data_IF_754016542171
#
_entry.id   IF_754016542171
#
_cell.length_a   1.000
_cell.length_b   1.000
_cell.length_c   1.000
_cell.angle_alpha   90.00
_cell.angle_beta   90.00
_cell.angle_gamma   90.00
#
_symmetry.space_group_name_H-M   'P 1'
#
loop_
_entity.id
_entity.type
_entity.pdbx_description
1 polymer ?
#
# COMPACT_ATOMS: atom_id res chain seq x y z
N UNK A 1 10.97 -9.28 2.01
CA UNK A 1 10.13 -8.48 1.61
C UNK A 1 9.51 -7.75 2.06
N UNK A 2 9.90 -6.46 1.73
CA UNK A 2 9.04 -4.94 2.15
C UNK A 2 7.36 -5.01 2.64
N UNK A 3 6.95 -4.77 3.46
CA UNK A 3 5.75 -4.78 3.50
C UNK A 3 4.82 -3.33 4.13
N UNK A 4 4.24 -2.40 3.64
CA UNK A 4 4.01 -1.04 3.77
C UNK A 4 2.06 -1.21 4.48
N UNK A 5 2.09 -1.13 5.50
CA UNK A 5 0.93 -0.69 6.16
C UNK A 5 0.33 0.63 6.53
N UNK A 6 -0.64 0.83 5.44
CA UNK A 6 -1.00 2.21 5.27
C UNK A 6 -2.83 2.89 5.97
N UNK A 7 -2.39 3.30 6.66
CA UNK A 7 -3.58 3.81 7.88
C UNK A 7 -4.09 4.62 7.22
N UNK A 8 -5.83 4.86 8.22
CA UNK A 8 -6.16 6.34 8.02
C UNK A 8 -7.35 6.15 8.40
N UNK A 9 -8.41 7.84 8.13
CA UNK A 9 -9.62 7.65 8.39
C UNK A 9 -10.27 7.69 7.15
N UNK A 10 -11.63 7.83 7.12
CA UNK A 10 -12.13 7.35 5.93
C UNK A 10 -12.11 8.65 4.95
N UNK A 11 -11.69 8.87 3.58
CA UNK A 11 -11.46 9.71 2.89
C UNK A 11 -10.00 10.58 2.81
N UNK A 12 -9.18 9.57 3.60
CA UNK A 12 -7.80 9.89 4.04
C UNK A 12 -7.12 10.14 2.70
N UNK A 13 -7.56 9.50 1.70
CA UNK A 13 -6.96 9.10 0.70
C UNK A 13 -5.68 8.43 -0.21
N UNK A 14 -5.88 6.88 0.59
CA UNK A 14 -5.12 5.63 0.58
C UNK A 14 -5.50 4.95 -0.91
N UNK A 15 -7.15 4.69 -1.12
CA UNK A 15 -7.18 4.39 -2.47
C UNK A 15 -6.76 5.00 -3.87
N UNK A 16 -6.71 6.47 -3.60
CA UNK A 16 -6.69 7.47 -4.33
C UNK A 16 -5.10 7.46 -4.63
N UNK A 17 -4.29 6.99 -3.70
CA UNK A 17 -3.09 6.79 -3.78
C UNK A 17 -2.51 5.79 -4.43
N UNK A 18 -3.26 4.49 -4.17
CA UNK A 18 -3.06 3.19 -5.03
C UNK A 18 -3.13 3.24 -6.42
N UNK A 19 -4.30 4.02 -6.53
CA UNK A 19 -4.68 4.08 -8.28
C UNK A 19 -3.75 5.12 -8.79
N UNK A 20 -2.97 6.13 -8.12
CA UNK A 20 -2.19 7.24 -8.69
C UNK A 20 -0.77 5.98 -8.69
N UNK A 21 -0.25 5.16 -7.54
CA UNK A 21 0.90 4.06 -8.17
C UNK A 21 0.20 3.06 -9.23
N UNK A 22 -0.65 3.16 -9.49
CA UNK A 22 -1.31 1.88 -10.32
C UNK A 22 -0.54 2.72 -11.99
N UNK A 23 -0.65 4.21 -12.07
CA UNK A 23 -0.07 4.62 -13.12
C UNK A 23 1.28 4.87 -13.21
N UNK A 24 2.09 4.59 -12.41
CA UNK A 24 3.67 4.41 -12.45
C UNK A 24 4.13 3.10 -12.45
N UNK A 25 3.37 1.66 -12.08
CA UNK A 25 3.77 0.62 -12.02
C UNK A 25 3.07 -0.69 -11.99
N UNK A 26 3.60 -1.73 -12.53
CA UNK A 26 2.54 -2.83 -12.96
C UNK A 26 2.04 -2.95 -11.41
N UNK A 27 1.17 -2.48 -10.79
CA UNK A 27 0.57 -2.93 -9.46
C UNK A 27 -0.59 -3.65 -9.69
N UNK A 28 -0.58 -4.83 -8.74
CA UNK A 28 -1.68 -5.72 -8.94
C UNK A 28 -2.54 -5.29 -7.27
N UNK A 29 -3.72 -4.98 -7.74
CA UNK A 29 -4.40 -4.07 -7.16
C UNK A 29 -5.93 -5.36 -6.65
N UNK A 30 -6.05 -5.36 -4.92
CA UNK A 30 -7.60 -6.44 -4.77
C UNK A 30 -8.09 -5.27 -3.93
N UNK A 31 -9.25 -4.66 -3.88
CA UNK A 31 -10.52 -4.21 -3.60
C UNK A 31 -11.17 -4.61 -2.55
N UNK A 32 -10.96 -4.49 -1.23
CA UNK A 32 -11.62 -5.48 -0.07
C UNK A 32 -13.30 -5.71 -0.11
N UNK A 33 -13.91 -5.21 -1.36
CA UNK A 33 -15.49 -5.38 -1.78
C UNK A 33 -15.41 -7.46 -2.08
N UNK A 34 -15.45 -7.91 -1.34
CA UNK A 34 -15.95 -8.88 -1.15
C UNK A 34 -14.82 -10.29 -1.34
N UNK A 35 -13.41 -10.13 -0.70
CA UNK A 35 -12.87 -11.02 -0.88
C UNK A 35 -13.03 -11.89 0.18
N UNK A 36 -13.60 -13.51 0.08
CA UNK A 36 -13.72 -14.52 0.90
C UNK A 36 -12.34 -15.14 0.61
N UNK A 37 -11.88 -16.02 1.74
CA UNK A 37 -10.43 -16.76 1.95
C UNK A 37 -9.78 -16.71 0.79
N UNK A 38 -10.11 -16.82 -0.80
CA UNK A 38 -9.80 -17.45 -1.64
C UNK A 38 -9.92 -16.57 -3.16
N UNK A 39 -9.75 -15.26 -2.86
CA UNK A 39 -9.73 -14.82 -4.13
C UNK A 39 -8.57 -14.21 -4.54
N UNK A 40 -7.40 -14.43 -3.78
CA UNK A 40 -5.87 -14.57 -4.12
C UNK A 40 -5.62 -15.10 -5.42
N UNK A 41 -5.32 -14.85 -7.02
CA UNK A 41 -4.58 -15.61 -7.95
C UNK A 41 -3.56 -14.91 -8.13
N UNK A 42 -2.61 -15.60 -8.35
CA UNK A 42 -1.47 -15.18 -9.10
C UNK A 42 -1.18 -14.17 -9.61
N UNK A 43 -0.56 -12.77 -9.75
CA UNK A 43 -0.49 -12.80 -11.10
C UNK A 43 -0.17 -13.11 -12.83
N UNK A 44 -0.63 -13.03 -13.43
CA UNK A 44 -0.97 -13.58 -14.49
C UNK A 44 0.88 -12.68 -15.62
N UNK A 45 1.76 -12.10 -14.59
CA UNK A 45 2.51 -11.16 -15.21
C UNK A 45 3.70 -10.48 -14.31
N UNK A 46 4.77 -9.87 -14.63
CA UNK A 46 5.75 -9.27 -14.33
C UNK A 46 4.78 -8.11 -13.39
N UNK A 47 4.51 -8.35 -11.94
CA UNK A 47 4.09 -7.58 -10.64
C UNK A 47 5.50 -6.33 -9.92
N UNK A 48 5.14 -5.21 -9.75
CA UNK A 48 5.87 -4.48 -9.22
C UNK A 48 5.85 -4.32 -8.05
N UNK A 49 4.52 -4.13 -8.02
CA UNK A 49 3.93 -3.71 -6.26
C UNK A 49 2.47 -4.70 -6.18
N UNK A 50 1.87 -5.27 -4.80
CA UNK A 50 0.67 -6.00 -4.86
C UNK A 50 0.19 -5.22 -3.70
N UNK A 51 -1.04 -4.77 -3.85
CA UNK A 51 -1.65 -3.64 -2.84
C UNK A 51 -3.05 -4.37 -2.68
N UNK A 52 -3.36 -4.56 -0.81
CA UNK A 52 -4.75 -4.31 -0.48
C UNK A 52 -5.59 -3.40 -0.27
N UNK A 53 -6.65 -2.98 -0.31
CA UNK A 53 -7.21 -1.71 -0.42
C UNK A 53 -8.18 -1.99 0.61
N UNK A 54 -8.50 -1.61 1.58
CA UNK A 54 -9.47 -2.02 2.77
C UNK A 54 -9.32 -2.65 3.74
N UNK A 55 -7.75 -3.42 4.15
CA UNK A 55 -7.63 -3.53 5.66
C UNK A 55 -7.52 -5.08 5.45
N UNK A 56 -7.70 -5.70 4.62
CA UNK A 56 -8.07 -7.19 4.53
C UNK A 56 -6.58 -7.50 4.02
N UNK A 57 -5.86 -8.85 3.93
CA UNK A 57 -4.94 -9.71 3.25
C UNK A 57 -4.99 -11.05 3.72
N UNK A 58 -4.38 -11.70 2.53
CA UNK A 58 -4.21 -13.21 2.16
C UNK A 58 -2.73 -13.35 2.35
N UNK A 59 -2.99 -14.77 3.80
CA UNK A 59 -1.58 -14.96 3.53
C UNK A 59 -1.06 -15.68 2.72
N UNK A 60 -1.47 -16.56 1.17
CA UNK A 60 -0.94 -16.89 -0.17
C UNK A 60 -0.62 -15.71 -0.61
N UNK A 61 -1.23 -14.47 -0.58
CA UNK A 61 -0.10 -13.46 -1.29
C UNK A 61 1.42 -12.51 -0.77
N UNK A 62 0.86 -12.93 0.98
CA UNK A 62 2.23 -12.30 1.58
C UNK A 62 3.09 -14.27 1.25
N UNK A 63 3.07 -14.90 1.14
CA UNK A 63 4.00 -16.10 0.62
C UNK A 63 4.39 -15.70 -0.14
N UNK A 64 3.59 -15.58 -1.61
CA UNK A 64 3.71 -15.24 -3.25
C UNK A 64 4.95 -13.68 -3.38
N UNK A 65 4.49 -12.55 -2.44
CA UNK A 65 5.44 -11.73 -2.85
C UNK A 65 6.82 -11.95 -1.83
N UNK A 66 6.61 -12.41 -0.83
CA UNK A 66 7.97 -12.71 -0.37
C UNK A 66 8.94 -14.09 -1.40
N UNK A 67 8.41 -14.95 -2.00
CA UNK A 67 9.26 -15.56 -2.65
C UNK A 67 9.43 -14.98 -4.40
N UNK A 68 8.59 -13.88 -4.39
CA UNK A 68 9.04 -12.80 -5.71
C UNK A 68 9.62 -11.72 -5.39
N UNK A 69 10.08 -11.49 -4.07
CA UNK A 69 10.69 -10.21 -3.52
C UNK A 69 9.83 -8.99 -4.01
N UNK A 70 8.63 -9.31 -4.10
CA UNK A 70 8.07 -8.63 -4.79
C UNK A 70 7.03 -7.23 -3.23
N UNK A 71 7.41 -6.18 -2.91
CA UNK A 71 6.39 -5.22 -1.90
C UNK A 71 5.32 -5.41 -1.81
N UNK A 72 4.65 -5.25 -0.58
CA UNK A 72 3.06 -5.60 -0.07
C UNK A 72 2.41 -4.45 0.32
N UNK A 73 1.64 -3.51 -0.34
CA UNK A 73 0.93 -2.79 0.58
C UNK A 73 -0.61 -2.80 1.07
N UNK A 74 -0.58 -2.76 2.13
CA UNK A 74 -2.17 -3.21 3.11
C UNK A 74 -2.44 -1.56 3.29
N UNK A 75 -3.49 -1.11 2.95
CA UNK A 75 -4.38 0.03 2.96
C UNK A 75 -5.22 -0.22 3.61
N UNK A 76 -5.79 0.07 4.95
CA UNK A 76 -6.76 0.03 6.36
C UNK A 76 -7.17 0.94 6.66
N UNK A 77 -8.15 0.90 7.42
CA UNK A 77 -8.40 2.19 8.66
C UNK A 77 -7.81 2.06 10.03
N UNK A 78 -6.83 1.28 9.93
CA UNK A 78 -6.19 0.55 11.26
C UNK A 78 -6.67 0.01 12.30
N UNK A 79 -7.34 -1.64 11.68
CA UNK A 79 -7.80 -2.16 12.28
C UNK A 79 -6.35 -2.67 13.12
N UNK A 80 -6.90 -3.24 14.08
CA UNK A 80 -5.23 -3.58 15.12
C UNK A 80 -4.83 -4.38 15.10
N UNK A 81 -5.98 -5.76 14.93
CA UNK A 81 -6.43 -7.36 14.20
C UNK A 81 -5.26 -7.42 13.32
N UNK A 82 -5.43 -6.29 12.49
CA UNK A 82 -4.59 -6.64 10.70
C UNK A 82 -3.30 -6.09 11.16
N UNK A 83 -3.14 -4.91 11.51
CA UNK A 83 -1.35 -4.73 11.94
C UNK A 83 -1.01 -5.49 12.51
N UNK A 84 -1.47 -5.79 13.73
CA UNK A 84 -0.85 -7.15 14.79
C UNK A 84 -0.29 -8.47 13.87
N UNK A 85 -1.28 -9.19 13.05
CA UNK A 85 -1.05 -10.22 12.37
C UNK A 85 -0.19 -9.72 11.40
N UNK A 86 -0.10 -8.64 10.29
CA UNK A 86 1.21 -8.23 9.74
C UNK A 86 2.32 -8.17 10.38
N UNK A 87 2.93 -7.36 11.68
CA UNK A 87 3.77 -7.72 12.57
C UNK A 87 4.44 -8.89 12.70
N UNK A 88 3.65 -9.70 13.28
CA UNK A 88 4.17 -11.38 13.55
C UNK A 88 4.32 -11.89 11.97
N UNK A 89 3.62 -11.62 11.02
CA UNK A 89 4.32 -12.61 9.76
C UNK A 89 5.34 -11.92 8.91
N UNK A 90 5.31 -10.66 9.07
CA UNK A 90 6.25 -10.13 8.61
C UNK A 90 7.54 -9.20 8.88
N UNK A 91 8.54 -9.28 9.22
CA UNK A 91 9.79 -8.27 9.87
C UNK A 91 10.21 -7.21 9.80
N UNK A 92 10.04 -7.15 8.00
CA UNK A 92 10.50 -5.43 7.49
C UNK A 92 9.24 -4.83 7.50
N UNK A 93 7.83 -4.61 8.16
CA UNK A 93 6.48 -3.66 8.40
C UNK A 93 6.85 -2.36 8.83
N UNK A 94 6.61 -2.20 7.49
CA UNK A 94 6.36 -0.53 7.47
C UNK A 94 5.00 0.36 7.51
N UNK A 95 4.92 1.19 8.93
CA UNK A 95 3.60 1.45 9.17
C UNK A 95 3.55 3.25 9.15
N UNK A 96 2.25 3.50 7.92
CA UNK A 96 2.09 4.26 7.65
C UNK A 96 0.86 4.86 8.19
N UNK A 97 0.35 6.41 8.18
CA UNK A 97 -0.59 6.37 8.98
C UNK A 97 -0.73 7.69 7.95
N UNK A 98 -1.90 8.16 6.75
CA UNK A 98 -2.78 9.36 5.78
C UNK A 98 -3.53 9.94 7.15
N UNK A 99 -2.91 11.19 6.87
CA UNK A 99 -4.00 12.29 7.40
C UNK A 99 -4.50 13.45 6.46
N UNK A 100 -5.24 13.44 5.58
CA UNK A 100 -5.59 14.79 4.62
C UNK A 100 -6.15 16.02 5.12
N UNK A 101 -5.33 17.10 4.95
CA UNK A 101 -6.36 18.47 5.35
C UNK A 101 -6.44 19.21 4.49
N UNK A 102 -8.13 19.12 4.12
CA UNK A 102 -8.75 19.55 2.68
C UNK A 102 -8.95 21.29 3.13
N UNK A 103 -8.44 21.77 3.63
CA UNK A 103 -7.63 23.27 3.59
C UNK A 103 -6.65 23.45 2.67
N UNK A 104 -5.42 22.94 2.40
CA UNK A 104 -4.65 22.87 2.11
C UNK A 104 -3.87 21.64 1.44
N UNK A 105 -4.56 21.08 0.67
CA UNK A 105 -4.00 20.15 -0.40
C UNK A 105 -2.87 19.20 -0.42
N UNK A 106 -2.23 19.28 1.29
CA UNK A 106 -1.33 18.69 2.09
C UNK A 106 -1.67 17.53 2.37
N UNK A 107 -1.05 16.29 2.17
CA UNK A 107 -1.54 14.83 3.00
C UNK A 107 -0.15 14.93 4.03
N UNK A 108 -0.83 14.86 5.45
CA UNK A 108 0.51 14.30 6.30
C UNK A 108 0.44 12.83 6.27
N UNK A 109 1.80 12.65 6.64
CA UNK A 109 2.14 11.29 6.31
C UNK A 109 2.92 11.10 8.06
N UNK A 110 2.69 10.18 8.73
CA UNK A 110 3.37 9.91 9.54
C UNK A 110 3.95 8.59 9.56
N UNK A 111 5.32 8.04 9.97
CA UNK A 111 6.13 7.37 10.05
C UNK A 111 6.94 7.36 11.11
N UNK A 112 6.38 6.47 12.00
CA UNK A 112 6.48 6.16 13.48
C UNK A 112 6.25 7.41 14.67
N UNK A 113 7.63 8.28 14.99
CA UNK A 113 7.44 9.46 15.44
C UNK A 113 7.75 10.44 14.63
N UNK A 114 7.58 10.12 13.09
CA UNK A 114 7.90 11.83 12.27
C UNK A 114 6.76 11.89 11.61
N UNK A 115 6.22 13.61 11.63
CA UNK A 115 5.34 13.23 10.54
C UNK A 115 6.34 14.52 9.38
N UNK A 116 5.22 13.98 8.09
CA UNK A 116 5.63 14.70 7.15
C UNK A 116 4.83 15.45 6.51
N UNK A 117 4.78 16.67 6.17
CA UNK A 117 3.91 17.00 5.02
C UNK A 117 4.34 16.79 3.74
N UNK A 118 3.44 16.38 2.84
CA UNK A 118 3.83 16.12 1.67
C UNK A 118 2.82 16.38 0.41
N UNK A 119 3.19 16.65 -0.95
CA UNK A 119 2.40 17.02 -1.37
C UNK A 119 1.92 15.41 -2.01
N UNK A 120 1.07 15.56 -3.30
CA UNK A 120 0.42 13.45 -3.50
C UNK A 120 1.64 13.42 -4.64
N UNK A 121 2.75 14.01 -5.11
CA UNK A 121 3.87 13.59 -5.55
C UNK A 121 5.01 13.37 -4.93
N UNK A 122 5.07 13.69 -3.46
CA UNK A 122 5.87 13.47 -2.81
C UNK A 122 5.78 12.40 -1.91
N UNK A 123 4.31 12.39 -1.65
CA UNK A 123 3.60 11.11 -0.49
C UNK A 123 4.25 9.69 -1.51
N UNK A 124 3.99 10.03 -3.25
CA UNK A 124 4.21 8.84 -4.30
C UNK A 124 5.29 8.17 -4.37
N UNK A 125 6.10 9.53 -3.97
CA UNK A 125 7.55 9.40 -4.38
C UNK A 125 8.26 8.27 -2.89
N UNK A 126 7.86 8.80 -1.76
CA UNK A 126 8.10 8.34 -0.92
C UNK A 126 7.44 7.04 -0.73
N UNK A 127 6.83 6.39 -0.89
CA UNK A 127 6.29 4.88 -1.48
C UNK A 127 6.72 4.25 -1.67
N UNK A 128 7.01 4.66 -3.49
CA UNK A 128 7.85 4.13 -3.80
C UNK A 128 9.19 3.84 -3.69
N UNK A 129 10.04 5.03 -3.01
CA UNK A 129 11.28 4.81 -2.38
C UNK A 129 11.71 3.51 -0.81
N UNK A 130 9.79 3.96 -0.18
CA UNK A 130 9.57 2.73 1.06
C UNK A 130 9.82 1.43 0.37
N UNK A 131 8.83 1.43 -1.15
CA UNK A 131 8.79 -0.19 -1.40
C UNK A 131 10.07 -1.12 -2.27
N UNK A 132 10.94 0.28 -3.10
CA UNK A 132 12.18 -0.33 -3.70
C UNK A 132 11.56 -0.51 -5.01
N UNK A 133 10.83 0.33 -5.87
CA UNK A 133 10.22 0.13 -6.27
C UNK A 133 10.91 1.77 -7.50
N UNK A 134 11.39 1.61 -9.14
CA UNK A 134 11.44 2.85 -9.68
C UNK A 134 9.82 2.66 -10.40
N UNK A 135 9.55 4.42 -10.10
CA UNK A 135 8.30 4.48 -10.82
C UNK A 135 9.06 4.45 -12.96
N UNK A 136 8.39 3.69 -13.47
CA UNK A 136 7.92 3.30 -14.64
C UNK A 136 7.14 4.52 -15.68
N UNK A 137 7.43 5.15 -16.27
CA UNK A 137 6.29 6.16 -17.05
C UNK A 137 5.44 5.62 -17.77
N UNK A 138 4.35 5.28 -17.21
CA UNK A 138 3.38 4.75 -18.55
C UNK A 138 3.00 4.91 -19.80
N UNK A 139 2.36 4.81 -21.06
CA UNK A 139 1.80 5.87 -21.64
C UNK A 139 0.54 5.78 -21.13
N UNK A 140 -0.10 7.26 -21.61
CA UNK A 140 -1.28 7.89 -21.27
C UNK A 140 -2.05 6.96 -21.99
N UNK A 141 -3.20 6.32 -21.64
CA UNK A 141 -4.27 5.51 -22.52
C UNK A 141 -5.41 7.15 -22.69
#
# INVERSE_FOLDING_TARGET
>A
MKVISITGGPASGKSFLIDLLSKHCNLYSLEGVITRNDSWAVPLGKTDIVAFDHGFFDHKAIWWCEENNCPLIVAGQGDEEVVEALRLSCPELIELRLERDFGTHIVQLHDGQQVLDLSVEGLMAKVFDLAGVKPVAKPAE
#
